data_IF_433214609780
#
_entry.id   IF_433214609780
#
_cell.length_a   1.000
_cell.length_b   1.000
_cell.length_c   1.000
_cell.angle_alpha   90.00
_cell.angle_beta   90.00
_cell.angle_gamma   90.00
#
_symmetry.space_group_name_H-M   'P 1'
#
loop_
_entity.id
_entity.type
_entity.pdbx_description
1 polymer ?
#
# COMPACT_ATOMS: atom_id res chain seq x y z
N UNK A 1 -3.92 16.34 -4.15
CA UNK A 1 -4.26 15.58 -2.98
C UNK A 1 -4.76 14.21 -3.71
N UNK A 2 -4.29 13.13 -2.84
CA UNK A 2 -4.35 11.21 -3.23
C UNK A 2 -6.12 11.17 -2.68
N UNK A 3 -6.29 10.45 -3.61
CA UNK A 3 -7.75 9.92 -3.09
C UNK A 3 -8.02 8.42 -3.77
N UNK A 4 -8.57 7.43 -2.83
CA UNK A 4 -8.86 5.90 -3.29
C UNK A 4 -10.04 6.48 -4.29
N UNK A 5 -9.52 5.47 -5.26
CA UNK A 5 -10.73 4.72 -6.49
C UNK A 5 -10.94 3.59 -6.74
N UNK A 6 -11.46 2.53 -6.92
CA UNK A 6 -12.34 1.29 -7.23
C UNK A 6 -11.24 1.24 -7.84
N UNK A 7 -10.61 -0.20 -8.22
CA UNK A 7 -9.95 -0.81 -8.68
C UNK A 7 -9.89 -1.15 -10.14
N UNK A 8 -8.91 -0.49 -11.10
CA UNK A 8 -9.57 -0.55 -12.82
C UNK A 8 -8.85 -1.64 -13.52
N UNK A 9 -10.02 -2.60 -13.14
CA UNK A 9 -9.45 -3.34 -14.42
C UNK A 9 -9.21 -3.49 -16.01
N UNK A 10 -9.47 -2.07 -16.24
CA UNK A 10 -9.95 -2.43 -17.58
C UNK A 10 -11.00 -2.69 -18.39
N UNK A 11 -11.28 -3.44 -19.39
CA UNK A 11 -12.75 -3.04 -20.52
C UNK A 11 -12.56 -4.97 -20.90
N UNK A 12 -11.13 -4.94 -21.00
CA UNK A 12 -11.10 -6.50 -21.29
C UNK A 12 -10.51 -7.59 -20.15
N UNK A 13 -10.86 -9.07 -20.83
CA UNK A 13 -10.54 -9.90 -20.27
C UNK A 13 -8.54 -9.94 -20.15
N UNK A 14 -7.67 -9.41 -20.82
CA UNK A 14 -6.32 -9.57 -20.77
C UNK A 14 -6.04 -7.86 -20.22
N UNK A 15 -6.76 -7.29 -19.43
CA UNK A 15 -6.07 -6.13 -18.41
C UNK A 15 -6.42 -6.47 -16.71
N UNK A 16 -7.25 -7.51 -17.00
CA UNK A 16 -7.56 -8.23 -15.45
C UNK A 16 -5.90 -8.74 -14.74
N UNK A 17 -5.23 -7.68 -14.02
CA UNK A 17 -4.83 -8.59 -13.16
C UNK A 17 -4.80 -8.59 -11.78
N UNK A 18 -5.02 -10.26 -11.23
CA UNK A 18 -5.57 -9.87 -9.92
C UNK A 18 -4.89 -10.08 -8.75
N UNK A 19 -3.25 -9.55 -8.82
CA UNK A 19 -2.85 -9.67 -7.66
C UNK A 19 -2.67 -8.10 -7.03
N UNK A 20 -2.63 -8.36 -5.40
CA UNK A 20 -2.63 -7.16 -4.43
C UNK A 20 -2.35 -5.77 -5.13
N UNK A 21 -0.18 -5.68 -5.65
CA UNK A 21 0.20 -4.65 -6.19
C UNK A 21 -0.36 -3.95 -7.22
N UNK A 22 -0.41 -4.87 -8.38
CA UNK A 22 -1.16 -3.71 -9.44
C UNK A 22 -2.63 -3.50 -8.93
N UNK A 23 -3.51 -3.96 -8.14
CA UNK A 23 -4.63 -3.28 -7.71
C UNK A 23 -4.39 -2.24 -6.69
N UNK A 24 -3.39 -2.22 -5.72
CA UNK A 24 -3.50 -0.97 -5.08
C UNK A 24 -2.74 0.34 -5.88
N UNK A 25 -1.90 -0.22 -7.19
CA UNK A 25 -0.97 0.69 -7.56
C UNK A 25 -2.37 1.83 -8.53
N UNK A 26 -3.41 0.73 -9.09
CA UNK A 26 -4.58 1.06 -9.81
C UNK A 26 -5.16 1.78 -9.03
N UNK A 27 -6.06 1.56 -7.65
CA UNK A 27 -6.76 2.19 -7.20
C UNK A 27 -6.12 3.48 -6.48
N UNK A 28 -5.04 3.67 -6.41
CA UNK A 28 -4.61 4.95 -6.11
C UNK A 28 -4.38 6.17 -7.49
N UNK A 29 -4.01 5.31 -8.53
CA UNK A 29 -3.46 6.21 -9.26
C UNK A 29 -4.45 6.04 -10.88
N UNK A 30 -5.06 5.23 -10.71
CA UNK A 30 -6.40 5.31 -11.72
C UNK A 30 -5.87 4.41 -12.89
N UNK A 31 -4.67 4.09 -12.82
CA UNK A 31 -4.31 2.87 -14.23
C UNK A 31 -4.69 1.55 -14.40
N UNK A 32 -4.97 1.14 -15.14
CA UNK A 32 -5.09 -0.17 -15.27
C UNK A 32 -4.36 -1.41 -14.31
N UNK A 33 -4.77 -1.96 -14.42
CA UNK A 33 -4.30 -3.26 -13.56
C UNK A 33 -3.70 -3.86 -14.16
N UNK A 34 -3.38 -3.62 -15.37
CA UNK A 34 -2.80 -4.65 -16.51
C UNK A 34 -1.20 -3.70 -16.51
N UNK A 35 -1.58 -2.03 -16.89
CA UNK A 35 -0.99 -1.13 -16.69
C UNK A 35 0.17 -1.02 -15.69
N UNK A 36 -0.28 -1.24 -14.20
CA UNK A 36 0.62 -1.69 -12.89
C UNK A 36 1.30 -2.90 -12.77
N UNK A 37 1.11 -3.99 -13.28
CA UNK A 37 1.33 -5.20 -13.66
C UNK A 37 2.79 -4.89 -14.27
N UNK A 38 2.45 -4.53 -15.40
CA UNK A 38 3.92 -3.89 -16.69
C UNK A 38 4.98 -3.11 -16.03
N UNK A 39 4.13 -2.54 -15.47
CA UNK A 39 5.43 -1.48 -14.74
C UNK A 39 6.31 -1.77 -13.74
N UNK A 40 5.97 -2.53 -12.88
CA UNK A 40 5.97 -3.31 -11.77
C UNK A 40 7.06 -4.72 -12.57
N UNK A 41 7.00 -5.06 -13.64
CA UNK A 41 8.19 -5.91 -14.56
C UNK A 41 9.05 -5.38 -15.26
N UNK A 42 8.71 -4.24 -15.33
CA UNK A 42 9.85 -3.84 -15.88
C UNK A 42 10.70 -2.73 -15.29
N UNK A 43 10.58 -2.41 -13.87
CA UNK A 43 11.26 -2.48 -12.90
C UNK A 43 11.96 -3.75 -12.04
N UNK A 44 11.50 -4.89 -11.90
CA UNK A 44 11.44 -6.36 -11.57
C UNK A 44 12.33 -6.81 -12.50
N UNK A 45 12.24 -6.56 -13.47
CA UNK A 45 12.84 -7.84 -14.43
C UNK A 45 12.37 -9.18 -14.67
N UNK A 46 10.94 -9.72 -14.06
CA UNK A 46 9.67 -10.25 -13.26
C UNK A 46 9.46 -10.62 -14.67
N UNK A 47 9.03 -12.34 -15.14
CA UNK A 47 8.19 -12.21 -16.45
C UNK A 47 6.91 -12.19 -15.19
N UNK A 48 6.62 -12.78 -14.69
CA UNK A 48 4.28 -13.18 -13.77
C UNK A 48 5.18 -12.43 -12.33
N UNK A 49 4.01 -11.47 -12.13
CA UNK A 49 3.80 -10.78 -10.96
C UNK A 49 2.76 -12.42 -9.69
N UNK A 50 3.61 -12.66 -8.85
CA UNK A 50 2.90 -13.58 -8.16
C UNK A 50 2.89 -13.18 -6.46
N UNK A 51 3.67 -12.00 -6.89
CA UNK A 51 3.01 -11.44 -5.27
C UNK A 51 4.30 -10.22 -5.19
N UNK A 52 4.41 -9.00 -4.49
CA UNK A 52 4.86 -7.70 -4.68
C UNK A 52 5.41 -7.81 -3.20
N UNK A 53 6.73 -6.94 -3.18
CA UNK A 53 7.14 -6.31 -1.69
C UNK A 53 7.06 -5.12 -2.15
N UNK A 54 7.50 -4.28 -0.51
CA UNK A 54 7.09 -3.32 -1.08
C UNK A 54 8.55 -2.06 -1.86
N UNK A 55 9.53 -2.67 -1.66
CA UNK A 55 10.51 -2.25 -3.08
C UNK A 55 9.96 -2.02 -4.44
N UNK A 56 9.48 -3.46 -4.42
CA UNK A 56 8.88 -3.36 -6.00
C UNK A 56 7.81 -2.55 -6.16
N UNK A 57 7.07 -2.16 -5.65
CA UNK A 57 5.90 -1.43 -5.84
C UNK A 57 6.52 0.39 -5.60
N UNK A 58 7.47 0.73 -4.77
CA UNK A 58 7.74 2.01 -4.52
C UNK A 58 8.14 2.48 -5.22
N UNK A 59 9.12 1.92 -6.27
CA UNK A 59 9.28 2.56 -7.89
C UNK A 59 8.26 2.64 -8.74
N UNK A 60 7.19 2.19 -8.70
CA UNK A 60 6.14 2.26 -9.55
C UNK A 60 5.49 3.56 -9.49
N UNK A 61 5.15 3.93 -7.94
CA UNK A 61 4.68 4.90 -7.42
C UNK A 61 5.29 5.96 -7.37
N UNK A 62 6.65 6.27 -7.24
CA UNK A 62 7.46 7.60 -8.13
C UNK A 62 7.09 7.77 -8.95
N UNK A 63 7.18 7.02 -10.11
CA UNK A 63 6.87 6.81 -11.72
C UNK A 63 5.66 7.49 -11.98
N UNK A 64 4.53 7.29 -11.09
CA UNK A 64 3.17 7.89 -11.14
C UNK A 64 2.94 9.35 -10.31
N UNK A 65 4.03 10.00 -9.70
CA UNK A 65 3.52 11.26 -8.70
C UNK A 65 3.59 11.02 -7.51
N UNK A 66 3.67 9.70 -6.92
CA UNK A 66 3.07 9.01 -5.04
C UNK A 66 4.29 8.45 -4.71
N UNK A 67 5.02 9.33 -3.80
CA UNK A 67 6.05 8.87 -2.40
C UNK A 67 5.26 8.27 -1.95
N UNK A 68 6.36 6.73 -1.96
CA UNK A 68 5.84 5.92 -0.35
C UNK A 68 6.55 5.73 0.35
N UNK A 69 6.81 6.47 1.98
CA UNK A 69 7.29 6.68 2.97
C UNK A 69 6.82 5.51 4.02
N UNK A 70 8.18 4.63 4.81
CA UNK A 70 7.77 3.70 5.70
C UNK A 70 7.62 4.53 6.91
N UNK A 71 6.74 4.10 7.39
CA UNK A 71 6.10 3.99 8.94
C UNK A 71 5.58 3.29 10.02
N UNK A 72 5.76 3.34 11.20
CA UNK A 72 5.14 2.76 12.27
C UNK A 72 4.98 3.25 13.58
N UNK A 73 3.73 2.18 14.40
CA UNK A 73 3.70 2.62 15.51
C UNK A 73 4.21 2.68 16.75
N UNK A 74 4.72 4.22 17.07
CA UNK A 74 5.93 3.75 18.05
C UNK A 74 5.44 3.07 19.87
N UNK A 75 5.85 3.24 20.64
CA UNK A 75 5.48 2.40 21.82
C UNK A 75 4.41 3.35 22.42
N UNK A 76 4.16 4.89 22.54
CA UNK A 76 3.13 5.30 22.68
C UNK A 76 2.06 5.73 21.95
N UNK A 77 1.89 4.67 20.95
CA UNK A 77 0.86 4.54 19.74
C UNK A 77 0.70 5.72 18.91
N UNK A 78 1.72 6.43 18.55
CA UNK A 78 2.05 7.47 17.87
C UNK A 78 2.83 7.18 16.24
N UNK A 79 1.74 6.93 15.45
CA UNK A 79 2.52 7.13 13.95
C UNK A 79 3.52 8.14 13.70
N UNK A 80 4.84 7.65 13.25
CA UNK A 80 5.99 7.86 12.92
C UNK A 80 6.68 7.31 11.53
N UNK A 81 7.67 8.00 10.68
CA UNK A 81 8.18 7.79 9.66
C UNK A 81 9.16 7.14 9.97
N UNK A 82 9.33 6.13 9.52
CA UNK A 82 10.61 5.50 9.89
C UNK A 82 11.55 5.19 8.78
N UNK A 83 12.49 5.84 9.15
CA UNK A 83 13.49 6.39 8.43
C UNK A 83 14.54 5.38 8.70
N UNK A 84 14.79 4.62 9.70
CA UNK A 84 15.52 3.86 9.81
C UNK A 84 15.17 2.52 8.66
N UNK A 85 14.17 2.48 8.46
CA UNK A 85 13.68 1.60 7.67
C UNK A 85 14.41 1.51 5.48
N UNK A 86 13.65 2.96 5.43
CA UNK A 86 14.82 3.33 4.38
C UNK A 86 16.05 3.37 4.26
N UNK A 87 16.83 3.32 5.26
CA UNK A 87 18.28 3.30 5.33
C UNK A 87 19.09 2.18 5.00
N UNK A 88 17.85 0.91 5.61
CA UNK A 88 18.41 -0.42 4.83
C UNK A 88 18.13 -1.11 3.56
N UNK A 89 19.02 -1.98 3.55
CA UNK A 89 19.28 -2.33 2.16
C UNK A 89 18.00 -3.03 1.83
N UNK A 90 17.80 -3.79 0.31
CA UNK A 90 16.56 -3.85 0.10
C UNK A 90 16.01 -5.64 0.71
N UNK A 91 17.41 -6.57 0.92
CA UNK A 91 17.33 -7.60 1.69
C UNK A 91 16.38 -7.21 2.95
N UNK A 92 17.39 -6.74 4.20
CA UNK A 92 17.17 -6.10 5.27
C UNK A 92 15.58 -6.00 5.44
N UNK A 93 15.53 -4.54 4.37
CA UNK A 93 13.32 -4.30 4.23
C UNK A 93 12.59 -5.42 3.98
N UNK A 94 13.55 -6.15 3.06
CA UNK A 94 12.08 -7.45 3.37
C UNK A 94 11.98 -8.68 4.55
N UNK A 95 12.92 -8.90 4.55
CA UNK A 95 13.55 -9.29 6.09
C UNK A 95 12.57 -8.98 7.53
N UNK A 96 12.64 -7.68 7.41
CA UNK A 96 11.97 -6.67 8.36
C UNK A 96 10.26 -6.63 8.39
N UNK A 97 9.89 -6.72 6.68
CA UNK A 97 8.81 -6.83 6.76
C UNK A 97 7.72 -8.37 7.16
N UNK A 98 9.00 -9.69 6.83
CA UNK A 98 8.76 -11.18 6.82
C UNK A 98 8.32 -10.79 8.43
N UNK A 99 9.72 -10.85 8.93
CA UNK A 99 8.92 -10.70 10.42
C UNK A 99 8.11 -10.72 11.18
N UNK A 100 7.27 -9.17 10.88
CA UNK A 100 6.40 -8.04 11.59
C UNK A 100 5.06 -9.28 10.51
N UNK A 101 5.13 -10.12 9.67
CA UNK A 101 3.87 -10.85 9.41
C UNK A 101 3.12 -11.35 10.68
N UNK A 102 3.78 -12.01 11.84
CA UNK A 102 3.43 -12.91 12.62
C UNK A 102 3.77 -12.07 13.95
N UNK A 103 4.27 -10.95 14.13
CA UNK A 103 4.33 -10.69 15.57
C UNK A 103 3.47 -8.78 15.67
N UNK A 104 3.12 -8.40 13.96
CA UNK A 104 2.74 -6.84 13.83
C UNK A 104 0.76 -7.05 15.06
N UNK A 105 0.47 -5.78 14.73
CA UNK A 105 -0.79 -5.60 15.86
C UNK A 105 -2.23 -6.30 14.57
N UNK A 106 -2.99 -6.44 14.96
CA UNK A 106 -3.84 -6.28 14.28
C UNK A 106 -4.59 -5.32 13.37
N UNK A 107 -5.05 -5.72 12.36
CA UNK A 107 -5.78 -4.52 11.72
C UNK A 107 -6.90 -3.64 12.44
N UNK A 108 -7.96 -4.32 12.91
CA UNK A 108 -8.82 -3.40 14.16
C UNK A 108 -7.80 -2.74 14.93
N UNK A 109 -6.47 -3.43 15.69
CA UNK A 109 -5.94 -2.73 16.60
C UNK A 109 -5.18 -1.20 15.60
N UNK A 110 -4.79 -1.72 14.65
CA UNK A 110 -4.28 -0.79 13.90
C UNK A 110 -5.05 0.55 13.71
N UNK A 111 -6.30 0.16 12.85
CA UNK A 111 -7.23 0.97 12.98
C UNK A 111 -8.21 1.74 13.95
N UNK A 112 -7.69 1.64 15.66
CA UNK A 112 -7.94 2.26 17.05
C UNK A 112 -7.09 3.32 16.93
N UNK A 113 -5.86 2.61 17.20
CA UNK A 113 -4.42 3.37 17.17
C UNK A 113 -4.62 4.93 16.04
N UNK A 114 -4.68 4.86 15.04
CA UNK A 114 -4.62 5.70 13.72
C UNK A 114 -6.22 6.53 13.55
N UNK A 115 -6.66 6.52 14.92
CA UNK A 115 -8.09 7.03 14.40
C UNK A 115 -7.84 8.43 14.43
N UNK A 116 -7.07 9.35 14.99
CA UNK A 116 -6.56 10.70 14.90
C UNK A 116 -6.06 10.88 13.43
N UNK A 117 -4.75 10.16 13.15
CA UNK A 117 -4.11 10.32 12.09
C UNK A 117 -5.15 10.12 10.68
N UNK A 118 -5.95 8.73 11.31
CA UNK A 118 -7.16 9.06 10.09
C UNK A 118 -8.20 9.79 9.79
N UNK A 119 -8.61 10.67 10.32
CA UNK A 119 -9.13 11.90 10.57
C UNK A 119 -9.02 12.91 8.98
N UNK A 120 -7.73 12.89 8.87
CA UNK A 120 -7.37 13.89 8.06
C UNK A 120 -7.18 12.90 6.39
N UNK A 121 -6.93 13.92 5.44
CA UNK A 121 -6.91 12.81 4.51
C UNK A 121 -5.58 12.10 3.98
N UNK A 122 -5.08 11.94 4.79
CA UNK A 122 -3.79 10.72 4.86
C UNK A 122 -4.13 9.69 4.01
N UNK A 123 -3.36 9.05 2.97
CA UNK A 123 -3.58 7.78 2.30
C UNK A 123 -2.42 6.74 3.28
N UNK A 124 -2.96 5.90 3.62
CA UNK A 124 -2.06 4.83 4.20
C UNK A 124 -2.05 3.43 2.94
N UNK A 125 -0.87 3.14 3.09
CA UNK A 125 -0.72 1.43 2.68
C UNK A 125 -0.52 0.51 3.59
N UNK A 126 -1.09 -0.60 3.51
CA UNK A 126 -0.41 -1.58 4.53
C UNK A 126 -0.21 -2.69 3.87
N UNK A 127 0.59 -3.40 4.67
CA UNK A 127 1.23 -4.80 4.46
C UNK A 127 -0.19 -5.76 5.57
N UNK A 128 -1.19 -6.14 4.76
CA UNK A 128 -2.27 -6.79 5.74
C UNK A 128 -2.50 -8.46 5.61
N UNK A 129 -2.15 -9.27 6.50
CA UNK A 129 -2.50 -11.08 5.91
C UNK A 129 -1.99 -11.14 4.73
N UNK A 130 -0.93 -10.36 4.33
CA UNK A 130 -0.38 -10.91 3.24
C UNK A 130 -1.09 -10.45 1.66
N UNK A 131 -1.57 -9.33 2.06
CA UNK A 131 -2.31 -8.52 1.01
C UNK A 131 -2.49 -7.28 1.04
N UNK A 132 -1.50 -6.51 -0.22
CA UNK A 132 -1.77 -4.70 -0.02
C UNK A 132 -2.73 -4.37 -0.07
N UNK A 133 -3.29 -3.33 0.98
CA UNK A 133 -4.33 -2.98 1.20
C UNK A 133 -4.33 -1.09 1.31
N UNK A 134 -5.01 -0.46 0.96
CA UNK A 134 -5.17 1.23 0.98
C UNK A 134 -6.04 1.58 1.91
N UNK A 135 -5.84 2.89 2.84
CA UNK A 135 -6.56 2.93 4.17
C UNK A 135 -7.15 4.49 3.58
N UNK A 136 -7.95 5.29 3.63
CA UNK A 136 -7.95 6.76 3.88
C UNK A 136 -9.31 6.99 4.59
N UNK A 137 -9.06 7.69 5.73
CA UNK A 137 -10.45 7.60 6.83
C UNK A 137 -10.62 6.51 7.25
N UNK A 138 -12.08 6.20 6.72
CA UNK A 138 -12.88 4.92 6.87
C UNK A 138 -13.21 4.27 5.71
N UNK A 139 -12.34 4.58 4.78
CA UNK A 139 -12.43 4.29 3.47
C UNK A 139 -11.18 2.74 3.24
N UNK A 140 -11.12 1.56 2.69
CA UNK A 140 -11.08 0.77 2.13
C UNK A 140 -11.17 -0.11 1.16
N UNK A 141 -9.62 0.14 0.42
CA UNK A 141 -9.53 -0.81 -0.84
C UNK A 141 -8.89 -1.51 -1.13
N UNK A 142 -8.70 -2.79 -1.47
CA UNK A 142 -7.76 -3.72 -2.04
C UNK A 142 -8.17 -5.05 -2.91
N UNK A 143 -7.20 -5.62 -3.56
CA UNK A 143 -7.20 -6.09 -4.99
C UNK A 143 -8.45 -7.71 -4.69
N UNK A 144 -9.01 -7.94 -3.68
CA UNK A 144 -10.42 -8.95 -3.24
C UNK A 144 -11.71 -7.88 -3.17
N UNK A 145 -12.17 -6.75 -2.76
CA UNK A 145 -12.78 -5.65 -2.87
C UNK A 145 -13.23 -5.24 -3.68
N UNK A 146 -12.32 -4.60 -4.56
CA UNK A 146 -11.90 -4.18 -6.20
C UNK A 146 -12.86 -3.12 -6.02
N UNK A 147 -13.19 -2.36 -4.63
CA UNK A 147 -14.44 -1.36 -4.62
C UNK A 147 -13.68 -0.56 -3.35
N UNK A 148 -13.66 0.76 -3.27
CA UNK A 148 -14.29 1.13 -2.13
C UNK A 148 -14.88 1.07 -1.34
N UNK A 149 -14.94 0.38 -0.10
CA UNK A 149 -15.79 0.06 0.84
C UNK A 149 -15.76 0.75 2.55
N UNK A 150 -16.34 0.88 3.37
CA UNK A 150 -16.21 0.71 4.66
C UNK A 150 -15.10 0.02 5.31
N UNK A 151 -14.28 0.48 6.36
CA UNK A 151 -13.22 -0.33 7.29
C UNK A 151 -13.92 -1.68 8.03
N UNK A 152 -15.39 -1.59 8.21
CA UNK A 152 -16.35 -2.27 9.06
C UNK A 152 -16.92 -3.30 7.67
N UNK A 153 -16.96 -3.00 6.31
CA UNK A 153 -17.58 -3.77 5.52
C UNK A 153 -16.78 -5.32 5.66
N UNK A 154 -17.48 -6.30 5.54
CA UNK A 154 -17.76 -7.69 6.05
C UNK A 154 -16.22 -8.39 5.22
N UNK A 155 -15.64 -7.70 3.96
CA UNK A 155 -15.03 -8.67 3.06
C UNK A 155 -13.37 -7.83 3.53
N UNK A 156 -13.27 -7.12 4.35
CA UNK A 156 -12.68 -6.51 5.61
C UNK A 156 -12.44 -7.52 6.85
N UNK A 157 -10.66 -8.19 6.46
CA UNK A 157 -9.84 -8.78 7.60
C UNK A 157 -9.51 -8.00 8.74
N UNK A 158 -10.42 -8.35 9.95
CA UNK A 158 -9.60 -6.95 10.69
C UNK A 158 -9.41 -7.68 11.40
N UNK A 159 -9.02 -9.04 12.05
CA UNK A 159 -8.17 -9.58 12.77
C UNK A 159 -6.74 -10.12 11.76
N UNK A 160 -6.57 -9.77 10.19
CA UNK A 160 -4.95 -9.97 9.69
C UNK A 160 -4.28 -9.18 10.47
N UNK A 161 -2.92 -9.79 10.55
CA UNK A 161 -2.09 -8.79 11.07
C UNK A 161 -1.54 -7.95 10.27
N UNK A 162 -1.08 -6.76 10.78
CA UNK A 162 -0.29 -5.58 9.73
C UNK A 162 1.25 -5.86 10.09
N UNK A 163 1.98 -5.89 8.84
CA UNK A 163 3.24 -6.62 8.58
C UNK A 163 4.13 -5.33 8.38
N UNK A 164 3.37 -3.93 7.75
CA UNK A 164 4.21 -2.73 7.32
C UNK A 164 3.04 -1.55 7.03
N UNK A 165 3.46 -0.46 6.84
CA UNK A 165 3.13 0.60 7.44
C UNK A 165 3.51 1.72 6.17
N UNK A 166 2.88 2.00 5.28
CA UNK A 166 3.46 3.37 4.51
C UNK A 166 2.71 4.48 4.42
N UNK A 167 2.93 5.96 4.56
CA UNK A 167 2.50 6.93 4.15
C UNK A 167 2.83 7.15 3.00
N UNK A 168 1.49 7.82 1.82
CA UNK A 168 1.47 8.06 0.88
C UNK A 168 0.84 9.46 0.58
N UNK A 169 1.52 10.18 -0.59
CA UNK A 169 1.62 11.75 -0.56
C UNK A 169 1.89 11.45 -2.12
N UNK A 170 1.27 13.07 -2.46
CA UNK A 170 1.88 13.19 -4.01
C UNK A 170 2.98 13.95 -4.04
N UNK A 171 4.01 13.54 -4.93
CA UNK A 171 5.31 14.45 -5.09
C UNK A 171 4.53 15.53 -5.59
N UNK A 172 4.86 16.62 -4.62
CA UNK A 172 4.77 18.26 -5.70
C UNK A 172 6.39 18.53 -6.27
N UNK A 173 5.94 18.91 -7.10
CA UNK A 173 6.90 19.25 -8.22
C UNK A 173 8.51 19.92 -8.29
N UNK A 174 8.38 20.39 -6.52
CA UNK A 174 8.97 21.74 -6.18
C UNK A 174 10.03 20.36 -5.21
N UNK A 175 9.79 18.97 -5.04
CA UNK A 175 10.33 18.12 -4.47
C UNK A 175 11.77 17.40 -5.43
N UNK A 176 11.08 17.55 -6.68
CA UNK A 176 11.80 16.32 -7.81
C UNK A 176 12.88 17.76 -8.80
N UNK A 177 13.15 18.77 -7.69
CA UNK A 177 14.48 19.53 -8.44
C UNK A 177 15.40 19.64 -7.41
N UNK A 178 15.43 19.27 -6.24
CA UNK A 178 16.12 18.69 -5.63
C UNK A 178 17.24 17.75 -5.23
#
# INVERSE_FOLDING_TARGET
MLTLNSVNHGTTKRDKNRFCGPAVISALTGITTAEAARRIREHTGRRQITGTWGDEIKPVFADLGVQMTPARIDGNGYLISDLLIEMLDVKAQRRHQADQRGSGMTFAAWLKATERERSGNQVFLLSSGHHWVLVQRDNFVCGKTGEVVSVDHPKVKRRARVSGIWLMNQINDQQAAA
#
